data_IF_655769099547
#
_entry.id   IF_655769099547
#
_cell.length_a   1.000
_cell.length_b   1.000
_cell.length_c   1.000
_cell.angle_alpha   90.00
_cell.angle_beta   90.00
_cell.angle_gamma   90.00
#
_symmetry.space_group_name_H-M   'P 1'
#
loop_
_entity.id
_entity.type
_entity.pdbx_description
1 polymer ?
#
# COMPACT_ATOMS: atom_id res chain seq x y z
N UNK A 1 7.89 17.19 -20.59
CA UNK A 1 7.25 15.97 -19.58
C UNK A 1 6.00 15.43 -20.51
N UNK A 2 6.59 14.26 -20.49
CA UNK A 2 4.89 13.15 -21.43
C UNK A 2 4.67 12.79 -20.13
N UNK A 3 3.30 12.46 -20.62
CA UNK A 3 2.16 12.33 -19.71
C UNK A 3 1.38 11.24 -20.72
N UNK A 4 0.65 10.00 -20.08
CA UNK A 4 -0.66 9.18 -20.47
C UNK A 4 -1.19 8.54 -19.61
N UNK A 5 -2.43 7.68 -19.65
CA UNK A 5 -3.17 6.78 -18.84
C UNK A 5 -3.47 5.67 -19.39
N UNK A 6 -3.54 4.85 -19.03
CA UNK A 6 -3.88 3.11 -19.42
C UNK A 6 -4.75 2.54 -18.59
N UNK A 7 -4.94 1.57 -18.95
CA UNK A 7 -5.54 -0.01 -18.47
C UNK A 7 -4.66 -0.73 -18.49
N UNK A 8 -4.20 -1.02 -19.73
CA UNK A 8 -3.02 -1.73 -20.44
C UNK A 8 -1.94 -1.50 -19.42
N UNK A 9 -1.44 -3.48 -18.86
CA UNK A 9 0.00 -3.49 -18.28
C UNK A 9 0.97 -2.91 -18.67
N UNK A 10 0.92 -3.33 -20.04
CA UNK A 10 1.68 -3.65 -20.92
C UNK A 10 2.72 -2.20 -21.04
N UNK A 11 1.88 -1.33 -21.45
CA UNK A 11 1.99 0.30 -22.15
C UNK A 11 2.48 1.07 -20.42
N UNK A 12 1.63 0.25 -19.17
CA UNK A 12 1.97 1.09 -17.77
C UNK A 12 3.42 0.58 -17.39
N UNK A 13 3.89 -0.73 -17.55
CA UNK A 13 4.71 -1.12 -16.98
C UNK A 13 6.22 -1.22 -17.41
N UNK A 14 6.15 -1.22 -18.86
CA UNK A 14 7.51 -0.63 -19.56
C UNK A 14 8.39 0.79 -19.37
N UNK A 15 9.73 0.17 -19.77
CA UNK A 15 10.64 1.42 -19.48
C UNK A 15 10.30 2.38 -18.32
N UNK A 16 9.87 1.84 -16.85
CA UNK A 16 9.68 2.63 -15.45
C UNK A 16 10.98 1.94 -14.91
N UNK A 17 11.62 3.19 -14.28
CA UNK A 17 12.17 2.45 -13.04
C UNK A 17 11.87 2.38 -11.53
N UNK A 18 10.67 3.29 -11.79
CA UNK A 18 9.84 3.05 -10.48
C UNK A 18 8.27 2.87 -10.28
N UNK A 19 7.79 2.26 -9.41
CA UNK A 19 6.29 2.06 -9.48
C UNK A 19 5.67 2.08 -8.16
N UNK A 20 4.90 3.64 -8.19
CA UNK A 20 4.28 4.00 -7.20
C UNK A 20 2.85 3.49 -6.85
N UNK A 21 2.72 2.58 -6.07
CA UNK A 21 1.80 1.92 -5.70
C UNK A 21 0.38 2.64 -4.65
N UNK A 22 -0.68 2.90 -5.15
CA UNK A 22 -1.65 2.83 -3.83
C UNK A 22 -2.68 2.85 -4.09
N UNK A 23 -2.81 1.40 -4.55
CA UNK A 23 -4.24 0.47 -4.90
C UNK A 23 -5.46 0.54 -3.57
N UNK A 24 -6.65 0.20 -3.95
CA UNK A 24 -7.70 -0.13 -2.59
C UNK A 24 -8.24 -1.07 -3.37
N UNK A 25 -8.00 -2.30 -3.20
CA UNK A 25 -8.87 -3.59 -3.57
C UNK A 25 -10.28 -3.41 -3.11
N UNK A 26 -11.32 -3.61 -3.60
CA UNK A 26 -12.55 -3.64 -3.04
C UNK A 26 -13.17 -2.05 -3.16
N UNK A 27 -12.13 -1.16 -3.43
CA UNK A 27 -12.85 0.48 -2.84
C UNK A 27 -13.37 1.17 -1.72
N UNK A 28 -13.77 1.76 -1.53
CA UNK A 28 -14.74 2.29 -0.58
C UNK A 28 -15.90 1.49 0.04
N UNK A 29 -16.88 0.82 -0.97
CA UNK A 29 -18.00 -0.26 -0.57
C UNK A 29 -17.28 -1.42 0.44
N UNK A 30 -16.25 -2.05 -0.10
CA UNK A 30 -15.28 -2.93 1.07
C UNK A 30 -14.56 -2.18 2.05
N UNK A 31 -14.19 -1.07 1.97
CA UNK A 31 -14.07 -0.39 2.94
C UNK A 31 -15.06 -0.23 4.43
N UNK A 32 -15.84 0.52 3.69
CA UNK A 32 -17.48 0.16 4.81
C UNK A 32 -17.79 -0.85 5.03
N UNK A 33 -17.23 -2.27 4.79
CA UNK A 33 -17.68 -3.15 5.48
C UNK A 33 -16.86 -3.43 6.25
N UNK A 34 -15.60 -3.06 6.09
CA UNK A 34 -14.76 -3.69 7.07
C UNK A 34 -14.74 -3.45 8.23
N UNK A 35 -14.88 -1.78 8.24
CA UNK A 35 -15.65 -0.47 9.63
C UNK A 35 -16.90 -1.00 10.01
N UNK A 36 -17.85 -1.26 9.35
CA UNK A 36 -19.08 -1.17 9.33
C UNK A 36 -19.43 -2.60 10.30
N UNK A 37 -18.99 -3.67 10.03
CA UNK A 37 -19.50 -4.90 10.39
C UNK A 37 -18.43 -5.60 12.03
N UNK A 38 -17.25 -5.54 12.28
CA UNK A 38 -16.63 -5.55 13.47
C UNK A 38 -17.34 -4.58 14.32
N UNK A 39 -18.05 -3.47 13.83
CA UNK A 39 -18.56 -2.37 14.97
C UNK A 39 -20.11 -3.44 15.02
N UNK A 40 -20.79 -3.89 14.13
CA UNK A 40 -21.97 -4.60 14.66
C UNK A 40 -21.88 -5.51 15.38
N UNK A 41 -21.26 -6.20 16.21
CA UNK A 41 -20.36 -7.29 17.22
C UNK A 41 -19.25 -6.49 18.41
N UNK A 42 -19.66 -5.02 18.13
CA UNK A 42 -18.62 -4.19 19.49
C UNK A 42 -17.27 -4.46 19.17
N UNK A 43 -16.99 -4.44 18.35
CA UNK A 43 -15.50 -4.82 18.17
C UNK A 43 -15.07 -3.73 17.26
N UNK A 44 -13.59 -3.10 17.25
CA UNK A 44 -13.28 -2.28 16.61
C UNK A 44 -13.20 -2.63 15.10
N UNK A 45 -13.66 -1.69 14.97
CA UNK A 45 -13.81 -1.36 13.15
C UNK A 45 -12.71 -0.27 12.60
N UNK A 46 -11.92 -0.63 11.76
CA UNK A 46 -10.87 0.18 10.98
C UNK A 46 -10.21 -0.28 9.85
N UNK A 47 -10.19 0.43 9.12
CA UNK A 47 -9.27 0.04 7.91
C UNK A 47 -8.55 -0.45 8.11
N UNK A 48 -6.97 -0.37 8.60
CA UNK A 48 -5.75 -1.43 8.67
C UNK A 48 -5.90 -2.48 10.22
N UNK A 49 -6.80 -1.67 11.02
CA UNK A 49 -6.35 -2.20 12.35
C UNK A 49 -7.47 -3.47 12.39
N UNK A 50 -7.20 -4.53 13.32
CA UNK A 50 -8.74 -5.12 13.85
C UNK A 50 -9.01 -5.83 12.70
N UNK A 51 -10.05 -6.49 13.01
CA UNK A 51 -10.87 -7.15 12.00
C UNK A 51 -10.60 -7.22 10.49
N UNK A 52 -11.42 -5.44 10.36
CA UNK A 52 -11.35 -4.77 9.21
C UNK A 52 -9.70 -4.47 8.83
N UNK A 53 -8.65 -4.48 9.09
CA UNK A 53 -7.72 -4.28 8.53
C UNK A 53 -7.36 -5.85 8.27
N UNK A 54 -7.25 -7.10 9.02
CA UNK A 54 -7.24 -8.14 8.08
C UNK A 54 -8.10 -8.84 7.27
N UNK A 55 -9.60 -8.23 6.78
CA UNK A 55 -10.29 -8.75 5.66
C UNK A 55 -9.69 -7.94 4.82
N UNK A 56 -9.36 -6.38 4.87
CA UNK A 56 -8.23 -5.40 4.24
C UNK A 56 -7.34 -6.10 3.26
N UNK A 57 -6.39 -6.67 4.57
CA UNK A 57 -4.95 -7.78 3.83
C UNK A 57 -5.48 -8.98 3.14
N UNK A 58 -6.40 -9.47 3.07
CA UNK A 58 -6.93 -10.52 2.26
C UNK A 58 -7.59 -10.06 1.04
N UNK A 59 -7.32 -9.08 0.63
CA UNK A 59 -8.05 -8.28 -0.49
C UNK A 59 -7.14 -7.96 -1.59
N UNK A 60 -6.44 -7.30 -0.88
CA UNK A 60 -4.69 -6.77 -1.07
C UNK A 60 -3.58 -7.52 -1.41
N UNK A 61 -3.50 -8.71 -0.86
CA UNK A 61 -2.14 -9.27 -0.95
C UNK A 61 -2.64 -10.11 -2.57
N UNK A 62 -3.34 -10.32 -3.36
CA UNK A 62 -3.50 -10.51 -4.64
C UNK A 62 -2.86 -9.40 -5.59
N UNK A 63 -3.76 -8.11 -5.27
CA UNK A 63 -3.67 -7.07 -5.69
C UNK A 63 -1.82 -6.03 -6.00
N UNK A 64 -1.46 -6.99 -4.92
CA UNK A 64 -0.02 -5.98 -4.62
C UNK A 64 0.84 -7.19 -5.77
N UNK A 65 0.51 -8.55 -5.45
CA UNK A 65 1.24 -9.35 -6.42
C UNK A 65 1.37 -9.34 -7.93
N UNK A 66 -0.08 -8.84 -7.92
CA UNK A 66 -0.35 -8.37 -9.45
C UNK A 66 0.67 -7.40 -9.94
N UNK A 67 0.67 -6.31 -9.25
CA UNK A 67 1.51 -5.59 -9.58
C UNK A 67 2.91 -5.53 -9.85
N UNK A 68 3.32 -6.51 -8.54
CA UNK A 68 5.16 -7.04 -8.41
C UNK A 68 4.95 -7.61 -9.69
N UNK A 69 4.09 -8.72 -10.31
CA UNK A 69 4.57 -9.55 -11.72
C UNK A 69 4.54 -8.78 -12.77
N UNK A 70 3.71 -7.61 -12.65
CA UNK A 70 3.96 -6.84 -14.16
C UNK A 70 4.92 -6.16 -13.78
N UNK A 71 5.62 -5.19 -12.77
CA UNK A 71 6.57 -4.70 -12.71
C UNK A 71 7.66 -5.59 -13.05
N UNK A 72 8.16 -7.09 -12.55
CA UNK A 72 9.17 -7.64 -13.28
C UNK A 72 9.28 -8.37 -14.37
N UNK A 73 7.96 -8.30 -14.93
CA UNK A 73 7.58 -8.48 -16.28
C UNK A 73 8.33 -7.64 -17.19
N UNK A 74 8.09 -6.45 -16.40
CA UNK A 74 8.04 -5.67 -18.45
C UNK A 74 9.35 -4.43 -17.80
N UNK A 75 9.52 -4.25 -16.40
CA UNK A 75 11.01 -3.60 -15.77
C UNK A 75 11.66 -4.21 -14.60
N UNK A 76 12.27 -5.35 -15.15
CA UNK A 76 12.77 -6.18 -13.49
C UNK A 76 13.94 -5.49 -12.86
N UNK A 77 14.27 -4.08 -13.26
CA UNK A 77 15.19 -3.42 -12.63
C UNK A 77 14.69 -2.62 -11.71
N UNK A 78 13.36 -2.10 -12.20
CA UNK A 78 12.87 -1.55 -11.42
C UNK A 78 12.08 -1.27 -10.03
N UNK A 79 12.09 -0.23 -9.00
CA UNK A 79 11.64 -0.67 -7.55
C UNK A 79 9.88 0.00 -7.32
N UNK A 80 9.08 -0.94 -6.74
CA UNK A 80 7.94 -0.21 -6.27
C UNK A 80 7.90 0.18 -4.90
N UNK A 81 7.72 1.47 -4.93
CA UNK A 81 7.14 2.24 -3.70
C UNK A 81 5.56 1.92 -3.22
N UNK A 82 5.41 1.14 -2.57
CA UNK A 82 4.02 0.51 -1.70
C UNK A 82 3.83 1.07 -1.05
N UNK A 83 2.28 1.60 -1.13
CA UNK A 83 2.18 3.17 0.26
C UNK A 83 0.44 1.78 -0.32
N UNK A 84 0.10 0.63 -0.59
CA UNK A 84 -1.36 -0.03 -0.34
C UNK A 84 -1.20 -0.86 0.98
N UNK A 85 -2.10 -0.22 1.78
CA UNK A 85 -2.54 -1.10 2.94
C UNK A 85 -3.05 -2.28 2.98
N UNK A 86 -3.02 -3.32 4.10
CA UNK A 86 -2.61 -3.12 5.21
C UNK A 86 -1.14 -3.11 5.01
N UNK A 87 0.19 -2.05 4.98
CA UNK A 87 1.37 -2.04 4.73
C UNK A 87 2.01 -3.69 5.68
N UNK A 88 1.96 -3.65 6.67
CA UNK A 88 2.35 -4.88 7.96
C UNK A 88 1.78 -6.21 6.94
N UNK A 89 0.83 -6.36 6.74
CA UNK A 89 0.27 -7.80 6.10
C UNK A 89 0.96 -8.23 4.64
N UNK A 90 1.00 -7.00 3.74
CA UNK A 90 1.31 -6.89 2.17
C UNK A 90 2.57 -7.34 2.58
N UNK A 91 3.57 -6.28 3.05
CA UNK A 91 5.04 -7.25 3.75
C UNK A 91 5.38 -8.31 4.01
N UNK A 92 4.57 -8.76 4.78
CA UNK A 92 4.62 -10.03 5.17
C UNK A 92 4.45 -11.01 4.21
N UNK A 93 3.35 -10.83 3.28
CA UNK A 93 3.03 -11.61 2.02
C UNK A 93 4.16 -11.75 1.01
N UNK A 94 4.30 -10.46 1.00
CA UNK A 94 5.53 -9.88 0.05
C UNK A 94 6.93 -10.96 0.16
N UNK A 95 7.55 -10.47 1.36
CA UNK A 95 8.73 -11.39 2.44
C UNK A 95 8.04 -12.78 2.25
N UNK A 96 7.45 -13.38 2.08
CA UNK A 96 7.29 -14.78 1.84
C UNK A 96 6.89 -15.27 0.66
N UNK A 97 6.31 -14.48 -0.34
CA UNK A 97 5.55 -15.47 -1.49
C UNK A 97 6.59 -13.92 -2.95
N UNK A 98 6.91 -13.42 -2.57
CA UNK A 98 8.40 -13.21 -3.64
C UNK A 98 9.62 -11.98 -2.91
N UNK A 99 10.51 -13.28 -2.28
CA UNK A 99 11.00 -12.34 -1.38
C UNK A 99 12.91 -11.49 -2.02
N UNK A 100 12.49 -12.05 -3.44
CA UNK A 100 13.37 -11.03 -3.96
C UNK A 100 13.23 -10.09 -4.86
N UNK A 101 11.86 -9.93 -4.16
CA UNK A 101 10.67 -8.77 -5.34
C UNK A 101 11.75 -7.12 -5.18
N UNK A 102 11.92 -6.14 -5.46
CA UNK A 102 12.94 -5.24 -5.21
C UNK A 102 11.11 -4.11 -5.28
N UNK A 103 9.96 -4.81 -3.95
CA UNK A 103 9.56 -3.75 -3.41
C UNK A 103 9.85 -3.05 -1.92
N UNK A 104 9.40 -1.86 -1.51
CA UNK A 104 9.51 -1.26 -0.38
C UNK A 104 8.71 -0.81 0.11
N UNK A 105 7.46 -1.41 1.06
CA UNK A 105 6.43 -1.24 1.69
C UNK A 105 6.77 -0.10 3.31
N UNK A 106 5.86 1.21 2.51
CA UNK A 106 5.79 2.23 3.27
C UNK A 106 5.08 2.60 4.36
N UNK A 107 5.10 3.46 5.17
CA UNK A 107 3.59 4.09 5.98
C UNK A 107 3.93 6.04 6.00
N UNK A 108 3.30 6.58 5.79
CA UNK A 108 3.52 8.05 6.41
C UNK A 108 2.86 8.39 7.94
N UNK A 109 2.66 7.58 8.61
CA UNK A 109 2.28 7.81 9.84
C UNK A 109 3.03 7.82 11.26
N UNK A 110 4.47 7.39 10.68
CA UNK A 110 6.00 8.29 11.66
C UNK A 110 6.11 9.06 11.49
N UNK A 111 6.09 9.49 9.90
CA UNK A 111 6.57 10.90 9.37
C UNK A 111 5.07 12.01 9.76
N UNK A 112 4.55 11.93 9.75
CA UNK A 112 3.53 12.78 9.91
C UNK A 112 3.68 13.24 11.56
N UNK A 113 3.93 11.87 12.52
CA UNK A 113 3.97 12.24 13.97
C UNK A 113 4.83 13.33 14.32
N UNK A 114 6.11 12.92 13.90
CA UNK A 114 7.54 13.34 13.74
C UNK A 114 7.12 14.67 13.02
N UNK A 115 6.69 14.86 12.21
CA UNK A 115 6.18 16.25 12.29
C UNK A 115 5.45 17.31 13.20
N UNK A 116 4.68 16.46 13.54
CA UNK A 116 3.85 17.11 15.42
C UNK A 116 4.73 17.12 16.02
N UNK A 117 5.55 16.60 16.37
CA UNK A 117 6.45 16.60 17.41
C UNK A 117 7.20 17.50 17.43
N UNK A 118 7.99 17.59 15.96
CA UNK A 118 8.95 19.30 15.58
C UNK A 118 7.89 20.65 15.92
N UNK A 119 6.75 20.62 15.68
CA UNK A 119 6.24 21.66 15.99
C UNK A 119 5.64 21.73 17.75
N UNK A 120 5.95 20.91 18.11
CA UNK A 120 5.07 20.91 19.91
C UNK A 120 6.54 21.59 20.35
N UNK A 121 7.58 21.39 20.19
CA UNK A 121 9.28 21.56 20.47
C UNK A 121 9.60 22.71 20.18
N UNK A 122 9.15 23.36 19.21
CA UNK A 122 9.40 24.79 18.55
C UNK A 122 10.59 24.55 17.86
N UNK A 123 10.66 23.58 16.93
CA UNK A 123 11.52 23.36 15.71
C UNK A 123 11.00 23.59 14.32
N UNK A 124 12.11 23.51 13.81
CA UNK A 124 11.50 24.39 12.50
C UNK A 124 10.91 23.51 11.60
N UNK A 125 11.64 22.05 11.35
CA UNK A 125 11.42 20.50 11.13
C UNK A 125 11.82 20.03 11.74
N UNK A 126 11.02 18.37 10.90
CA UNK A 126 11.69 17.49 11.84
C UNK A 126 13.37 16.74 11.71
N UNK A 127 14.02 17.10 10.41
CA UNK A 127 15.27 17.19 10.41
C UNK A 127 16.22 18.07 10.92
#
# INVERSE_FOLDING_TARGET
>A
IEFSYTTDPQAAFTDVDFVMAHIRVGKYPMREQDEKIPLRHGVLGQETCGPGGIAYGMRSIGGVLELVDYMEKYSPNAWMLNYSNPAAIVAEATRRLRPNAKILNICDMPIGIEGRMAQIVGLKDRK
#
